data_IF_549007482196
#
_entry.id   IF_549007482196
#
_cell.length_a   1.000
_cell.length_b   1.000
_cell.length_c   1.000
_cell.angle_alpha   90.00
_cell.angle_beta   90.00
_cell.angle_gamma   90.00
#
_symmetry.space_group_name_H-M   'P 1'
#
loop_
_entity.id
_entity.type
_entity.pdbx_description
1 polymer ?
#
# COMPACT_ATOMS: atom_id res chain seq x y z
N UNK A 1 43.47 -15.41 28.14
CA UNK A 1 42.05 -14.53 27.65
C UNK A 1 42.45 -14.80 25.71
N UNK A 2 43.51 -14.80 25.36
CA UNK A 2 43.78 -14.88 24.12
C UNK A 2 42.62 -16.14 23.12
N UNK A 3 43.00 -16.96 23.89
CA UNK A 3 42.09 -18.36 23.40
C UNK A 3 40.38 -18.57 23.20
N UNK A 4 39.82 -17.88 24.20
CA UNK A 4 38.44 -16.97 24.04
C UNK A 4 38.17 -16.76 23.21
N UNK A 5 38.68 -15.10 22.71
CA UNK A 5 38.50 -14.86 21.24
C UNK A 5 38.76 -15.46 20.28
N UNK A 6 39.62 -16.48 19.93
CA UNK A 6 40.02 -16.61 18.86
C UNK A 6 38.81 -17.79 18.66
N UNK A 7 38.17 -18.66 19.72
CA UNK A 7 36.67 -19.40 19.39
C UNK A 7 35.71 -18.19 18.60
N UNK A 8 35.77 -17.12 19.61
CA UNK A 8 34.85 -15.96 19.18
C UNK A 8 34.46 -16.02 17.28
N UNK A 9 35.85 -15.52 17.22
CA UNK A 9 36.25 -15.16 15.66
C UNK A 9 35.64 -16.31 15.11
N UNK A 10 36.04 -17.26 14.92
CA UNK A 10 35.94 -18.45 14.60
C UNK A 10 34.45 -19.26 14.23
N UNK A 11 33.44 -18.53 15.51
CA UNK A 11 32.08 -18.72 15.61
C UNK A 11 31.46 -17.80 14.73
N UNK A 12 31.57 -16.73 14.70
CA UNK A 12 31.19 -15.37 14.01
C UNK A 12 31.85 -15.37 12.46
N UNK A 13 32.84 -16.00 12.04
CA UNK A 13 33.38 -16.63 11.17
C UNK A 13 31.92 -17.87 9.79
N UNK A 14 31.76 -18.90 11.24
CA UNK A 14 31.57 -20.48 10.86
C UNK A 14 29.91 -19.82 10.30
N UNK A 15 29.53 -18.82 11.21
CA UNK A 15 28.03 -18.04 11.38
C UNK A 15 27.96 -17.58 10.16
N UNK A 16 28.80 -16.33 9.78
CA UNK A 16 29.10 -15.59 8.57
C UNK A 16 28.63 -16.68 7.15
N UNK A 17 29.70 -17.89 7.15
CA UNK A 17 29.62 -18.73 5.93
C UNK A 17 28.26 -19.43 6.15
N UNK A 18 27.48 -19.56 6.79
CA UNK A 18 26.12 -20.42 7.16
C UNK A 18 25.18 -19.50 6.58
N UNK A 19 25.15 -17.87 7.39
CA UNK A 19 24.53 -17.52 6.53
C UNK A 19 24.77 -16.66 4.74
N UNK A 20 25.78 -16.79 3.93
CA UNK A 20 26.37 -16.83 3.08
C UNK A 20 25.12 -17.34 1.90
N UNK A 21 24.24 -16.87 1.49
CA UNK A 21 23.28 -16.88 0.47
C UNK A 21 24.41 -18.14 -0.84
N UNK A 22 24.15 -19.31 -0.27
CA UNK A 22 24.49 -20.27 -1.72
C UNK A 22 23.55 -20.33 -3.07
N UNK A 23 22.36 -19.78 -2.97
CA UNK A 23 21.38 -19.39 -3.98
C UNK A 23 21.78 -19.02 -4.91
N UNK A 24 23.11 -17.96 -4.77
CA UNK A 24 23.49 -16.46 -5.68
C UNK A 24 24.47 -17.40 -6.74
N UNK A 25 24.40 -17.31 -7.97
CA UNK A 25 25.28 -17.91 -8.96
C UNK A 25 26.47 -17.38 -8.90
N UNK A 26 27.63 -17.76 -8.93
CA UNK A 26 29.01 -17.02 -9.25
C UNK A 26 29.10 -16.71 -10.44
N UNK A 27 28.77 -16.93 -11.99
CA UNK A 27 28.16 -16.59 -12.87
C UNK A 27 27.22 -15.33 -13.07
N UNK A 28 28.14 -13.73 -13.68
CA UNK A 28 27.13 -12.96 -13.40
C UNK A 28 25.70 -12.79 -14.15
N UNK A 29 25.79 -13.58 -15.02
CA UNK A 29 24.47 -13.47 -16.15
C UNK A 29 23.59 -14.60 -15.24
N UNK A 30 23.72 -15.72 -14.94
CA UNK A 30 22.88 -16.61 -14.10
C UNK A 30 22.00 -15.76 -12.75
N UNK A 31 23.42 -15.08 -11.79
CA UNK A 31 23.04 -13.50 -10.95
C UNK A 31 21.88 -12.80 -11.41
N UNK A 32 22.25 -12.07 -12.83
CA UNK A 32 21.08 -11.23 -13.06
C UNK A 32 19.80 -11.81 -13.59
N UNK A 33 19.89 -13.31 -14.04
CA UNK A 33 18.57 -13.53 -14.53
C UNK A 33 17.93 -14.28 -13.32
N UNK A 34 18.53 -14.55 -11.95
CA UNK A 34 18.18 -14.68 -10.71
C UNK A 34 17.31 -13.42 -9.99
N UNK A 35 18.13 -12.35 -10.09
CA UNK A 35 17.86 -11.10 -9.83
C UNK A 35 16.44 -10.17 -10.27
N UNK A 36 16.29 -10.26 -11.78
CA UNK A 36 14.78 -10.11 -12.34
C UNK A 36 14.24 -11.11 -12.36
N UNK A 37 13.96 -12.54 -12.14
CA UNK A 37 13.10 -13.43 -11.57
C UNK A 37 12.77 -13.51 -10.02
N UNK A 38 13.13 -12.54 -9.34
CA UNK A 38 12.71 -12.33 -8.01
C UNK A 38 11.81 -11.16 -8.19
N UNK A 39 12.65 -9.85 -8.85
CA UNK A 39 11.51 -9.05 -8.92
C UNK A 39 10.59 -9.02 -9.92
N UNK A 40 10.02 -10.08 -10.75
CA UNK A 40 9.02 -10.34 -11.69
C UNK A 40 8.41 -10.91 -10.34
N UNK A 41 8.78 -11.88 -9.57
CA UNK A 41 7.49 -11.78 -8.61
C UNK A 41 7.39 -11.37 -7.82
N UNK A 42 8.24 -10.59 -7.66
CA UNK A 42 7.43 -9.39 -6.58
C UNK A 42 6.37 -8.46 -6.87
N UNK A 43 6.35 -8.04 -8.50
CA UNK A 43 5.75 -7.41 -9.07
C UNK A 43 4.42 -8.28 -9.60
N UNK A 44 4.52 -9.70 -9.51
CA UNK A 44 3.17 -10.18 -9.58
C UNK A 44 2.33 -10.59 -8.19
N UNK A 45 3.19 -10.46 -7.61
CA UNK A 45 2.62 -10.87 -6.00
C UNK A 45 1.90 -9.53 -5.76
N UNK A 46 2.76 -8.33 -6.05
CA UNK A 46 1.55 -6.98 -6.04
C UNK A 46 0.36 -6.81 -6.69
N UNK A 47 0.68 -7.09 -7.90
CA UNK A 47 -0.83 -7.03 -8.91
C UNK A 47 -1.66 -8.25 -8.40
N UNK A 48 -1.56 -8.96 -7.85
CA UNK A 48 -2.51 -10.17 -7.18
C UNK A 48 -2.74 -9.70 -5.97
N UNK A 49 -2.41 -8.89 -5.21
CA UNK A 49 -2.35 -7.90 -4.17
C UNK A 49 -3.93 -7.04 -4.55
N UNK A 50 -3.24 -6.18 -5.26
CA UNK A 50 -4.24 -5.40 -5.90
C UNK A 50 -5.07 -5.46 -6.39
N UNK A 51 -5.37 -6.72 -7.12
CA UNK A 51 -6.83 -7.57 -7.29
C UNK A 51 -7.53 -7.85 -6.68
N UNK A 52 -7.21 -8.47 -5.62
CA UNK A 52 -7.39 -8.77 -4.68
C UNK A 52 -8.30 -7.89 -3.55
N UNK A 53 -7.73 -6.90 -3.74
CA UNK A 53 -8.32 -5.79 -2.98
C UNK A 53 -9.24 -5.11 -3.38
N UNK A 54 -9.49 -4.75 -4.52
CA UNK A 54 -10.45 -4.22 -5.55
C UNK A 54 -11.56 -5.18 -5.71
N UNK A 55 -11.44 -6.68 -5.96
CA UNK A 55 -12.14 -7.44 -5.84
C UNK A 55 -13.25 -7.48 -3.83
N UNK A 56 -12.16 -7.21 -2.95
CA UNK A 56 -12.58 -7.32 -1.98
C UNK A 56 -13.70 -5.75 -1.97
N UNK A 57 -13.24 -4.85 -2.26
CA UNK A 57 -13.84 -3.91 -2.22
C UNK A 57 -15.72 -3.56 -3.06
N UNK A 58 -15.30 -4.46 -3.84
CA UNK A 58 -16.28 -4.79 -5.00
C UNK A 58 -17.72 -5.55 -4.25
N UNK A 59 -16.91 -6.38 -4.02
CA UNK A 59 -17.64 -7.43 -2.75
C UNK A 59 -18.27 -6.82 -2.01
N UNK A 60 -17.57 -5.67 -1.01
CA UNK A 60 -18.14 -5.36 0.30
C UNK A 60 -19.25 -4.26 -0.61
N UNK A 61 -18.87 -3.41 -1.53
CA UNK A 61 -19.82 -2.52 -1.83
C UNK A 61 -21.00 -3.00 -2.66
N UNK A 62 -21.11 -4.30 -3.12
CA UNK A 62 -22.05 -4.98 -3.29
C UNK A 62 -22.72 -5.65 -2.33
N UNK A 63 -22.26 -6.25 -1.49
CA UNK A 63 -23.20 -6.73 -0.14
C UNK A 63 -23.99 -5.66 0.68
N UNK A 64 -23.31 -4.45 0.71
CA UNK A 64 -23.78 -3.79 1.42
C UNK A 64 -25.14 -3.09 0.54
N UNK A 65 -25.37 -2.69 -0.56
CA UNK A 65 -25.92 -2.60 -1.93
C UNK A 65 -27.13 -3.26 -1.50
N UNK A 66 -27.19 -4.88 -1.26
CA UNK A 66 -27.95 -5.84 -0.99
C UNK A 66 -28.62 -5.66 0.39
N UNK A 67 -28.02 -5.47 1.58
CA UNK A 67 -28.32 -4.75 2.93
C UNK A 67 -29.52 -3.91 2.68
N UNK A 68 -28.97 -2.71 2.03
CA UNK A 68 -29.78 -1.42 1.69
C UNK A 68 -31.31 -2.00 1.02
N UNK A 69 -31.15 -2.14 0.26
CA UNK A 69 -32.21 -2.93 -0.59
C UNK A 69 -33.31 -3.65 0.18
N UNK A 70 -32.52 -4.42 0.94
CA UNK A 70 -33.28 -5.76 1.62
C UNK A 70 -34.12 -4.60 2.77
N UNK A 71 -33.25 -4.21 3.72
CA UNK A 71 -34.01 -3.29 4.65
C UNK A 71 -34.64 -2.76 3.72
N UNK A 72 -34.55 -1.68 2.87
CA UNK A 72 -35.37 -0.64 2.46
C UNK A 72 -36.98 -1.49 2.11
N UNK A 73 -36.80 -2.87 1.29
CA UNK A 73 -37.98 -3.51 1.19
C UNK A 73 -39.32 -3.65 2.15
N UNK A 74 -38.17 -4.26 3.45
CA UNK A 74 -38.78 -4.15 4.47
C UNK A 74 -39.81 -3.15 5.83
N UNK A 75 -38.94 -2.44 4.97
CA UNK A 75 -39.70 -1.10 6.00
C UNK A 75 -40.92 -0.65 4.97
N UNK A 76 -40.86 -0.95 3.70
CA UNK A 76 -42.04 -0.11 2.67
C UNK A 76 -43.16 -1.41 2.91
N UNK A 77 -42.90 -2.69 3.23
CA UNK A 77 -43.82 -3.74 3.39
C UNK A 77 -44.38 -3.84 5.24
N UNK A 78 -43.67 -2.80 5.69
CA UNK A 78 -43.91 -2.66 7.25
C UNK A 78 -45.10 -1.27 7.11
N UNK A 79 -44.92 -0.28 6.06
CA UNK A 79 -46.12 0.36 5.35
C UNK A 79 -45.25 1.88 6.22
N UNK A 80 -44.11 1.93 6.01
CA UNK A 80 -43.42 3.17 5.82
C UNK A 80 -43.49 3.87 4.20
N UNK A 81 -43.46 5.00 3.93
CA UNK A 81 -43.42 5.72 3.06
C UNK A 81 -42.36 5.77 2.35
N UNK A 82 -42.07 5.98 1.17
CA UNK A 82 -40.83 5.60 0.45
C UNK A 82 -39.52 6.62 1.30
N UNK A 83 -39.83 8.02 0.97
CA UNK A 83 -39.10 8.94 2.01
C UNK A 83 -38.35 8.44 3.51
N UNK A 84 -39.37 8.02 4.17
CA UNK A 84 -39.23 7.24 5.55
C UNK A 84 -38.72 6.15 5.66
N UNK A 85 -38.75 5.33 4.94
CA UNK A 85 -37.84 3.48 4.11
C UNK A 85 -36.40 4.05 4.18
N UNK A 86 -36.51 5.08 3.03
CA UNK A 86 -35.07 5.46 2.95
C UNK A 86 -34.25 6.64 4.12
N UNK A 87 -34.88 7.26 4.44
CA UNK A 87 -33.89 7.70 6.12
C UNK A 87 -34.12 6.35 7.34
N UNK A 88 -34.57 5.53 7.73
CA UNK A 88 -34.76 4.49 8.54
C UNK A 88 -33.68 3.44 7.95
N UNK A 89 -33.33 3.18 6.35
CA UNK A 89 -32.20 2.51 5.97
C UNK A 89 -30.99 3.23 6.28
N UNK A 90 -30.87 4.48 6.00
CA UNK A 90 -29.91 5.35 6.42
C UNK A 90 -29.21 4.90 7.83
N UNK A 91 -29.76 5.43 8.65
CA UNK A 91 -30.12 5.03 10.17
C UNK A 91 -29.73 4.35 10.60
N UNK A 92 -30.44 3.17 10.02
CA UNK A 92 -29.87 2.17 10.69
C UNK A 92 -28.34 1.62 10.06
N UNK A 93 -28.12 1.46 8.61
CA UNK A 93 -26.95 1.65 8.23
C UNK A 93 -25.26 2.29 8.57
N UNK A 94 -25.57 3.34 9.14
CA UNK A 94 -25.20 4.73 8.60
C UNK A 94 -24.67 4.78 7.41
N UNK A 95 -23.68 6.03 7.57
CA UNK A 95 -22.89 6.31 6.29
C UNK A 95 -21.71 4.92 6.44
N UNK A 96 -21.59 4.56 5.20
CA UNK A 96 -20.67 3.83 5.03
C UNK A 96 -19.44 4.57 4.80
N UNK A 97 -18.30 4.37 5.89
CA UNK A 97 -17.29 5.02 5.50
C UNK A 97 -16.72 3.62 4.44
N UNK A 98 -16.32 4.57 3.39
CA UNK A 98 -14.86 3.92 2.94
C UNK A 98 -13.59 3.84 3.48
N UNK A 99 -13.15 3.10 4.26
CA UNK A 99 -11.53 3.14 4.96
C UNK A 99 -10.97 2.60 3.36
N UNK A 100 -10.56 3.78 3.09
CA UNK A 100 -9.31 3.86 2.13
C UNK A 100 -8.34 3.61 3.14
N UNK A 101 -7.43 2.91 2.61
CA UNK A 101 -6.31 2.71 3.49
C UNK A 101 -5.23 4.39 3.77
N UNK A 102 -5.34 4.85 4.75
CA UNK A 102 -4.52 5.88 4.53
C UNK A 102 -3.12 5.21 5.28
N UNK A 103 -2.29 4.62 4.92
CA UNK A 103 -1.01 3.99 4.56
C UNK A 103 0.09 4.55 3.76
N UNK A 104 0.35 6.30 3.57
CA UNK A 104 2.01 6.56 3.86
C UNK A 104 2.11 7.24 4.50
N UNK A 105 3.28 7.07 5.81
CA UNK A 105 3.87 8.21 6.24
C UNK A 105 5.09 8.70 5.60
N UNK A 106 5.01 9.77 6.03
CA UNK A 106 6.31 10.10 4.96
C UNK A 106 7.85 9.96 4.92
N UNK A 107 8.42 10.59 3.47
CA UNK A 107 9.92 10.48 3.67
C UNK A 107 10.42 12.29 3.92
N UNK A 108 10.02 13.11 4.37
CA UNK A 108 11.03 13.95 4.21
C UNK A 108 12.52 13.63 4.18
N UNK A 109 13.84 14.33 3.45
CA UNK A 109 14.65 14.53 3.62
C UNK A 109 14.85 16.16 4.08
N UNK A 110 14.99 16.68 5.03
CA UNK A 110 15.09 17.54 5.99
C UNK A 110 16.83 17.99 5.64
N UNK A 111 17.45 19.16 5.31
CA UNK A 111 18.80 20.11 5.53
C UNK A 111 19.37 19.83 3.90
N UNK A 112 19.77 21.07 3.53
CA UNK A 112 20.09 22.10 4.40
C UNK A 112 20.46 23.47 3.35
N UNK A 113 19.24 24.56 3.23
CA UNK A 113 19.85 25.77 3.95
C UNK A 113 20.35 26.89 2.96
N UNK A 114 19.22 27.49 2.53
CA UNK A 114 19.69 29.23 2.33
C UNK A 114 20.76 29.92 1.75
N UNK A 115 20.00 30.31 0.61
CA UNK A 115 21.00 31.63 0.19
C UNK A 115 19.58 32.71 -1.10
N UNK A 116 19.40 33.96 0.03
CA UNK A 116 18.45 34.41 -0.65
C UNK A 116 19.33 35.29 -2.01
N UNK A 117 18.18 35.81 -2.47
CA UNK A 117 18.18 37.38 -3.33
C UNK A 117 18.42 37.33 -5.04
N UNK A 118 17.60 37.10 -5.75
CA UNK A 118 17.50 38.75 -6.48
C UNK A 118 16.54 38.79 -7.35
N UNK A 119 15.49 39.94 -7.61
CA UNK A 119 14.43 40.37 -7.81
C UNK A 119 14.32 40.42 -9.49
N UNK A 120 13.36 40.86 -10.09
CA UNK A 120 13.07 41.65 -11.27
C UNK A 120 12.65 40.29 -12.40
N UNK A 121 11.78 40.30 -13.71
CA UNK A 121 10.65 41.68 -13.40
C UNK A 121 9.53 40.75 -14.40
N UNK A 122 8.16 41.13 -14.25
CA UNK A 122 7.04 40.84 -15.02
C UNK A 122 7.52 41.31 -16.66
N UNK A 123 7.05 40.91 -16.99
CA UNK A 123 6.91 41.30 -18.80
C UNK A 123 5.46 40.29 -19.19
N UNK A 124 4.67 40.50 -19.29
CA UNK A 124 3.63 40.87 -20.06
C UNK A 124 3.92 40.86 -21.25
N UNK A 125 3.37 40.38 -22.62
CA UNK A 125 3.54 40.97 -24.06
C UNK A 125 2.39 39.96 -24.66
N UNK A 126 1.45 40.37 -24.50
CA UNK A 126 0.48 40.56 -25.58
C UNK A 126 1.09 41.20 -26.72
N UNK A 127 0.51 40.02 -28.09
CA UNK A 127 1.00 41.22 -29.63
C UNK A 127 -0.16 40.27 -30.13
N UNK A 128 -1.59 41.54 -30.78
CA UNK A 128 -2.60 40.65 -31.90
C UNK A 128 -1.49 40.41 -33.21
#
# INVERSE_FOLDING_TARGET
MAANDKRMVQAATDVARAMCNKDVSSDPELRQLQIKEKELNIKRKELELERERLDNERNRAQASAFDKAKMMVEFLRAGLSLDAAKSATCDCLGAQTQQHPTETPEHQPNGQQENTDTQEANHENDVD
#
